data_IF_709582160977
#
_entry.id   IF_709582160977
#
_cell.length_a   1.000
_cell.length_b   1.000
_cell.length_c   1.000
_cell.angle_alpha   90.00
_cell.angle_beta   90.00
_cell.angle_gamma   90.00
#
_symmetry.space_group_name_H-M   'P 1'
#
loop_
_entity.id
_entity.type
_entity.pdbx_description
1 polymer ?
#
# COMPACT_ATOMS: atom_id res chain seq x y z
N UNK A 1 13.94 10.50 12.13
CA UNK A 1 13.98 11.43 11.53
C UNK A 1 14.20 10.11 10.28
N UNK A 2 12.61 10.17 9.63
CA UNK A 2 12.51 9.22 8.59
C UNK A 2 12.84 9.03 7.07
N UNK A 3 14.26 8.63 6.50
CA UNK A 3 14.47 9.08 5.17
C UNK A 3 13.76 8.33 4.54
N UNK A 4 13.00 9.38 3.99
CA UNK A 4 12.48 8.53 2.54
C UNK A 4 13.28 8.74 1.23
N UNK A 5 13.14 7.27 1.17
CA UNK A 5 14.12 7.60 -0.22
C UNK A 5 13.67 7.28 -1.80
N UNK A 6 13.83 8.56 -2.36
CA UNK A 6 12.97 8.97 -3.85
C UNK A 6 14.28 8.10 -4.66
N UNK A 7 13.65 6.76 -4.78
CA UNK A 7 13.72 5.76 -5.82
C UNK A 7 13.42 5.87 -7.20
N UNK A 8 14.47 6.20 -8.11
CA UNK A 8 14.02 5.79 -10.04
C UNK A 8 13.75 4.82 -9.88
N UNK A 9 12.24 4.53 -10.17
CA UNK A 9 11.61 3.49 -10.86
C UNK A 9 12.10 3.32 -12.28
N UNK A 10 12.56 1.82 -12.31
CA UNK A 10 13.00 1.65 -13.74
C UNK A 10 11.51 1.20 -14.28
N UNK A 11 12.06 1.54 -15.97
CA UNK A 11 10.67 1.24 -16.86
C UNK A 11 10.48 -0.77 -16.98
N UNK A 12 11.52 -1.52 -16.88
CA UNK A 12 11.12 -2.89 -16.50
C UNK A 12 11.65 -3.21 -15.12
N UNK A 13 10.81 -4.00 -14.59
CA UNK A 13 11.15 -4.65 -13.38
C UNK A 13 12.02 -5.81 -13.14
N UNK A 14 13.20 -6.38 -12.44
CA UNK A 14 13.67 -7.43 -12.91
C UNK A 14 12.63 -8.35 -12.47
N UNK A 15 13.14 -9.50 -12.83
CA UNK A 15 11.75 -10.96 -13.24
C UNK A 15 11.64 -11.46 -11.46
N UNK A 16 12.91 -10.83 -10.91
CA UNK A 16 13.06 -11.41 -9.48
C UNK A 16 12.44 -10.57 -8.61
N UNK A 17 12.15 -9.52 -8.91
CA UNK A 17 11.35 -8.69 -7.85
C UNK A 17 9.71 -9.25 -7.99
N UNK A 18 9.37 -9.52 -6.32
CA UNK A 18 8.08 -9.56 -5.98
C UNK A 18 7.01 -8.74 -6.39
N UNK A 19 5.98 -9.42 -6.84
CA UNK A 19 4.72 -8.76 -7.44
C UNK A 19 3.85 -7.85 -6.79
N UNK A 20 4.02 -8.06 -5.69
CA UNK A 20 3.68 -7.18 -4.62
C UNK A 20 4.23 -5.31 -5.03
N UNK A 21 5.54 -5.15 -4.88
CA UNK A 21 5.96 -4.11 -5.21
C UNK A 21 5.83 -4.10 -6.39
N UNK A 22 6.00 -4.74 -7.34
CA UNK A 22 6.00 -4.45 -8.85
C UNK A 22 5.05 -3.63 -9.74
N UNK A 23 3.54 -4.04 -9.12
CA UNK A 23 2.15 -3.79 -9.17
C UNK A 23 1.56 -2.64 -8.09
N UNK A 24 2.15 -2.68 -6.73
CA UNK A 24 2.06 -1.25 -6.45
C UNK A 24 2.68 -0.29 -6.61
N UNK A 25 3.95 -0.31 -7.71
CA UNK A 25 4.63 0.86 -8.23
C UNK A 25 3.70 1.04 -9.54
N UNK A 26 3.82 0.19 -10.27
CA UNK A 26 2.59 0.33 -11.82
C UNK A 26 1.61 1.27 -11.36
N UNK A 27 0.54 0.56 -10.26
CA UNK A 27 -0.60 1.33 -9.97
C UNK A 27 0.21 2.93 -9.43
N UNK A 28 1.54 3.39 -8.62
CA UNK A 28 1.94 4.26 -9.08
C UNK A 28 1.65 5.60 -10.22
N UNK A 29 2.59 4.78 -10.77
CA UNK A 29 2.66 5.03 -12.27
C UNK A 29 1.92 5.75 -13.06
N UNK A 30 0.82 4.53 -12.92
CA UNK A 30 -0.82 5.05 -13.56
C UNK A 30 -1.42 5.99 -13.13
N UNK A 31 -1.35 6.64 -11.76
CA UNK A 31 -2.06 7.69 -11.19
C UNK A 31 -1.73 8.71 -11.29
N UNK A 32 0.46 8.59 -11.51
CA UNK A 32 1.43 9.95 -11.50
C UNK A 32 1.88 9.79 -13.11
N UNK A 33 1.47 9.43 -14.12
CA UNK A 33 2.12 9.61 -15.58
C UNK A 33 3.10 10.66 -15.28
N UNK A 34 4.58 10.72 -16.14
CA UNK A 34 5.40 11.26 -16.56
C UNK A 34 5.27 12.56 -16.88
N UNK A 35 3.86 13.06 -18.17
CA UNK A 35 3.05 14.10 -18.37
C UNK A 35 2.15 14.41 -17.73
N UNK A 36 1.96 13.82 -16.51
CA UNK A 36 1.24 14.56 -15.59
C UNK A 36 1.21 15.61 -15.21
N UNK A 37 -0.15 16.12 -14.44
CA UNK A 37 -0.06 17.67 -13.56
C UNK A 37 1.03 17.78 -12.56
N UNK A 38 0.58 16.10 -11.66
CA UNK A 38 1.57 16.41 -10.20
C UNK A 38 3.17 15.68 -10.81
N UNK A 39 4.32 16.51 -10.67
CA UNK A 39 5.40 15.70 -11.03
C UNK A 39 5.75 14.94 -10.04
N UNK A 40 6.25 13.39 -9.90
CA UNK A 40 6.20 12.36 -9.18
C UNK A 40 7.64 12.70 -8.26
N UNK A 41 8.45 13.81 -8.78
CA UNK A 41 9.82 14.26 -7.71
C UNK A 41 9.24 15.16 -6.61
N UNK A 42 7.91 15.20 -6.94
CA UNK A 42 7.25 16.21 -5.57
C UNK A 42 6.44 15.29 -4.17
N UNK A 43 6.24 14.39 -5.07
CA UNK A 43 5.28 13.64 -4.22
C UNK A 43 5.85 12.91 -3.10
N UNK A 44 5.49 13.41 -1.58
CA UNK A 44 5.74 12.14 -0.37
C UNK A 44 5.11 11.28 -0.45
N UNK A 45 5.74 10.39 -0.18
CA UNK A 45 5.86 9.15 -0.71
C UNK A 45 5.65 7.84 0.86
N UNK A 46 5.21 7.28 1.69
CA UNK A 46 5.53 6.60 2.94
C UNK A 46 4.99 5.31 2.52
N UNK A 47 6.25 4.20 2.08
CA UNK A 47 6.39 2.99 2.20
C UNK A 47 6.22 1.73 3.50
N UNK A 48 5.25 1.63 3.73
CA UNK A 48 4.87 0.47 4.47
C UNK A 48 5.35 -0.74 5.35
N UNK A 49 6.07 -1.31 4.21
CA UNK A 49 6.44 -2.48 3.56
C UNK A 49 8.03 -2.88 3.05
N UNK A 50 8.87 -1.84 3.37
CA UNK A 50 9.98 -2.01 2.29
C UNK A 50 10.98 -3.05 2.57
N UNK A 51 10.54 -3.66 3.37
CA UNK A 51 11.49 -5.37 3.64
C UNK A 51 12.34 -4.95 4.40
N UNK A 52 13.58 -5.47 4.22
CA UNK A 52 14.43 -5.32 5.80
C UNK A 52 15.39 -3.90 6.25
N UNK A 53 14.17 -2.99 6.10
CA UNK A 53 14.28 -1.96 7.04
C UNK A 53 14.76 -2.32 8.58
N UNK A 54 15.75 -2.34 8.86
CA UNK A 54 15.58 -3.11 10.03
C UNK A 54 15.65 -2.54 11.24
N UNK A 55 15.87 -0.91 10.90
CA UNK A 55 16.35 0.05 11.97
C UNK A 55 14.80 0.36 11.73
N UNK A 56 13.84 0.58 11.09
CA UNK A 56 12.84 1.28 11.64
C UNK A 56 12.31 0.56 12.86
N UNK A 57 12.47 0.72 14.12
CA UNK A 57 12.35 -0.39 14.70
C UNK A 57 10.84 -0.45 15.71
N UNK A 58 10.04 -1.70 16.06
CA UNK A 58 8.95 -1.90 16.44
C UNK A 58 7.63 -1.27 16.41
N UNK A 59 7.62 -0.37 15.55
CA UNK A 59 6.32 0.92 15.21
C UNK A 59 5.77 -0.06 14.04
N UNK A 60 5.11 -1.07 13.70
CA UNK A 60 4.03 -1.62 12.81
C UNK A 60 3.42 -1.03 13.17
N UNK A 61 2.63 -0.41 11.75
CA UNK A 61 1.30 0.76 11.51
C UNK A 61 0.36 -0.66 11.78
N UNK A 62 -0.54 0.24 12.70
CA UNK A 62 -2.36 -0.72 12.94
C UNK A 62 -2.19 -1.20 14.24
N UNK A 63 -0.80 -1.56 15.11
CA UNK A 63 -0.81 -2.05 16.28
C UNK A 63 -0.73 -0.80 17.52
N UNK A 64 -0.31 0.27 16.28
CA UNK A 64 -0.17 1.74 17.65
C UNK A 64 -0.31 2.70 16.50
N UNK A 65 -0.46 3.97 16.63
CA UNK A 65 0.10 5.00 16.35
C UNK A 65 1.03 5.62 16.36
N UNK A 66 1.61 5.62 15.02
CA UNK A 66 2.70 6.04 14.59
C UNK A 66 2.99 7.63 14.87
N UNK A 67 4.39 8.26 15.21
CA UNK A 67 5.01 9.62 15.44
C UNK A 67 4.99 10.17 14.03
N UNK A 68 3.85 10.01 13.10
CA UNK A 68 3.51 10.95 12.03
C UNK A 68 2.81 12.09 12.26
N UNK A 69 2.69 13.25 11.56
CA UNK A 69 1.55 13.94 11.91
C UNK A 69 0.34 13.22 10.62
N UNK A 70 -1.00 13.84 11.21
CA UNK A 70 -2.48 13.78 10.37
C UNK A 70 -1.99 14.51 8.61
N UNK A 71 -2.45 13.99 7.69
CA UNK A 71 -2.09 14.30 6.55
C UNK A 71 -0.95 15.02 5.44
N UNK A 72 0.18 13.54 6.29
CA UNK A 72 1.54 14.09 5.57
C UNK A 72 1.90 13.47 4.48
N UNK A 73 1.58 12.45 3.79
CA UNK A 73 1.95 12.03 2.68
C UNK A 73 0.83 12.44 1.85
N UNK A 74 1.40 11.94 0.34
CA UNK A 74 0.47 12.11 -0.67
C UNK A 74 0.17 10.61 -0.80
N UNK A 75 1.22 9.84 -1.21
CA UNK A 75 0.93 8.95 -1.55
C UNK A 75 1.23 7.40 -0.02
N UNK A 76 0.40 6.70 0.84
CA UNK A 76 0.43 5.40 1.32
C UNK A 76 0.82 4.18 0.52
N UNK A 77 1.78 3.45 0.45
CA UNK A 77 1.86 1.96 -0.47
C UNK A 77 2.30 1.37 0.99
N UNK A 78 1.67 0.13 0.43
CA UNK A 78 2.13 -1.32 1.26
C UNK A 78 1.72 -2.77 0.61
N UNK A 79 3.02 -3.33 0.37
CA UNK A 79 3.33 -4.35 -0.49
C UNK A 79 3.83 -5.39 0.33
N UNK A 80 2.81 -6.39 -0.17
CA UNK A 80 3.29 -8.15 1.42
C UNK A 80 2.90 -8.03 2.87
N UNK A 81 2.81 -6.97 3.15
CA UNK A 81 2.24 -6.79 4.66
C UNK A 81 0.76 -6.99 5.23
N UNK A 82 0.18 -6.98 4.43
CA UNK A 82 -1.04 -8.05 4.50
C UNK A 82 -1.26 -9.73 4.52
N UNK A 83 -0.15 -10.27 4.99
CA UNK A 83 -0.28 -11.44 5.13
C UNK A 83 -0.13 -12.08 6.36
N UNK A 84 -0.58 -13.15 6.71
CA UNK A 84 -0.30 -13.54 8.38
C UNK A 84 0.42 -13.45 9.09
N UNK A 85 0.02 -12.75 10.92
CA UNK A 85 0.97 -12.45 11.64
C UNK A 85 1.62 -11.21 11.26
N UNK A 86 1.05 -10.34 10.57
CA UNK A 86 2.27 -9.14 10.03
C UNK A 86 0.90 -7.81 10.10
N UNK A 87 0.43 -7.11 9.34
CA UNK A 87 -0.03 -5.88 9.71
C UNK A 87 -1.64 -6.32 10.11
N UNK A 88 -2.24 -5.68 11.07
CA UNK A 88 -3.90 -6.07 11.45
C UNK A 88 -5.00 -5.53 10.90
N UNK A 89 -5.48 -5.54 10.79
CA UNK A 89 -7.09 -4.71 9.57
C UNK A 89 -6.80 -2.63 9.72
N UNK A 90 -6.68 -2.45 11.57
CA UNK A 90 -6.29 -1.15 11.83
C UNK A 90 -5.23 -0.57 11.52
N UNK A 91 -4.32 -1.18 10.57
CA UNK A 91 -3.50 -0.68 9.75
C UNK A 91 -4.16 0.26 8.53
N UNK A 92 -4.79 -0.02 8.81
CA UNK A 92 -5.72 0.95 7.00
C UNK A 92 -6.53 1.87 7.97
N UNK A 93 -6.82 2.13 9.18
CA UNK A 93 -7.12 3.51 10.20
C UNK A 93 -5.91 4.00 9.76
N UNK A 94 -4.77 3.89 9.88
CA UNK A 94 -3.48 4.84 10.23
C UNK A 94 -3.21 5.01 8.99
N UNK A 95 -3.19 4.46 8.02
CA UNK A 95 -2.77 4.90 6.76
C UNK A 95 -3.62 5.88 5.91
N UNK A 96 -5.00 5.77 6.27
CA UNK A 96 -5.87 7.00 5.88
C UNK A 96 -5.64 8.29 6.66
N UNK A 97 -5.21 7.88 8.12
CA UNK A 97 -4.81 9.37 9.09
C UNK A 97 -3.81 10.32 8.67
N UNK A 98 -2.42 9.16 7.92
CA UNK A 98 -1.41 9.57 7.45
C UNK A 98 -1.61 10.23 6.04
N UNK A 99 -2.09 9.41 5.18
CA UNK A 99 -2.65 10.31 3.72
C UNK A 99 -3.20 11.95 4.06
N UNK A 100 -2.68 12.84 3.11
CA UNK A 100 -3.50 13.68 2.47
C UNK A 100 -4.73 13.41 2.11
N UNK A 101 -6.02 14.33 2.37
CA UNK A 101 -6.69 14.29 1.55
C UNK A 101 -7.02 14.39 0.05
N UNK A 102 -7.65 13.72 -0.73
CA UNK A 102 -7.24 13.54 -1.76
C UNK A 102 -6.09 12.71 -2.41
N UNK A 103 -5.18 12.44 -1.51
CA UNK A 103 -3.96 11.21 -1.73
C UNK A 103 -4.19 10.04 -1.76
N UNK A 104 -3.41 9.32 -2.10
CA UNK A 104 -3.75 7.68 -2.52
C UNK A 104 -3.35 6.48 -1.68
N UNK A 105 -4.26 5.52 -1.30
CA UNK A 105 -3.54 4.60 -0.58
C UNK A 105 -3.48 3.52 -1.45
N UNK A 106 -2.25 2.45 -1.19
CA UNK A 106 -2.05 0.96 -2.54
C UNK A 106 -1.69 0.04 -1.36
N UNK A 107 -2.27 -0.96 -1.47
CA UNK A 107 -2.82 -1.93 -1.21
C UNK A 107 -2.16 -3.30 -2.07
N UNK A 108 -1.02 -3.94 -2.14
CA UNK A 108 -0.85 -5.19 -2.88
C UNK A 108 -0.31 -6.20 -1.60
N UNK A 109 -1.02 -7.36 -2.51
CA UNK A 109 -0.94 -8.51 -1.14
C UNK A 109 -1.55 -10.10 -2.04
N UNK A 110 -0.91 -11.17 -1.64
CA UNK A 110 -1.20 -12.64 -2.16
C UNK A 110 -2.62 -12.48 -2.21
N UNK A 111 -3.31 -12.73 -3.34
CA UNK A 111 -5.03 -12.81 -3.53
C UNK A 111 -5.63 -14.09 -2.16
N UNK A 112 -5.29 -14.88 -2.04
CA UNK A 112 -4.92 -15.78 -1.49
C UNK A 112 -5.25 -15.50 0.05
N UNK A 113 -4.23 -14.53 1.02
CA UNK A 113 -4.98 -14.49 1.89
C UNK A 113 -6.49 -13.69 2.57
N UNK A 114 -6.74 -13.20 1.26
CA UNK A 114 -8.66 -12.84 1.39
C UNK A 114 -9.59 -14.01 2.28
N UNK A 115 -9.00 -15.26 1.70
CA UNK A 115 -9.73 -16.26 2.12
C UNK A 115 -9.13 -17.56 3.03
N UNK A 116 -7.72 -17.17 3.16
CA UNK A 116 -7.15 -18.50 3.96
C UNK A 116 -6.66 -17.74 5.22
N UNK A 117 -6.65 -16.70 5.71
CA UNK A 117 -6.07 -15.50 7.05
C UNK A 117 -6.88 -15.64 7.64
N UNK A 118 -6.62 -16.48 8.93
CA UNK A 118 -7.89 -15.38 9.84
C UNK A 118 -7.62 -14.20 9.79
N UNK A 119 -7.08 -13.47 10.23
CA UNK A 119 -6.16 -11.88 10.14
C UNK A 119 -6.96 -11.45 9.46
N UNK A 120 -6.95 -11.65 8.10
CA UNK A 120 -7.64 -10.83 6.55
C UNK A 120 -9.09 -11.51 6.40
N UNK A 121 -9.74 -12.56 7.07
CA UNK A 121 -11.13 -12.60 6.39
C UNK A 121 -12.09 -11.58 6.25
N UNK A 122 -11.88 -10.73 7.33
CA UNK A 122 -12.94 -9.32 7.34
C UNK A 122 -12.32 -8.16 6.47
N UNK A 123 -11.40 -8.60 6.06
CA UNK A 123 -10.58 -7.44 5.60
C UNK A 123 -11.10 -6.57 3.88
N UNK A 124 -12.34 -7.11 3.77
CA UNK A 124 -12.92 -6.76 2.18
C UNK A 124 -13.89 -5.84 2.84
N UNK A 125 -14.60 -6.72 3.99
CA UNK A 125 -15.86 -5.67 5.00
C UNK A 125 -15.29 -4.10 5.46
N UNK A 126 -14.07 -4.43 6.16
CA UNK A 126 -13.59 -3.50 6.59
C UNK A 126 -13.25 -2.47 5.78
N UNK A 127 -12.63 -2.83 4.56
CA UNK A 127 -12.27 -1.59 3.13
C UNK A 127 -13.60 -1.39 3.00
N UNK A 128 -15.20 -1.66 2.77
CA UNK A 128 -15.94 -1.49 2.66
C UNK A 128 -16.65 -0.64 3.67
N UNK A 129 -16.43 -0.91 5.13
CA UNK A 129 -16.89 -0.21 6.05
C UNK A 129 -15.68 1.75 6.00
N UNK A 130 -14.69 1.28 5.36
CA UNK A 130 -14.01 3.02 5.38
C UNK A 130 -14.71 3.23 4.11
N UNK A 131 -15.05 2.42 3.16
CA UNK A 131 -16.00 3.88 2.37
C UNK A 131 -17.75 4.05 2.69
N UNK A 132 -17.67 3.48 3.31
CA UNK A 132 -19.17 3.81 3.36
C UNK A 132 -19.68 4.65 5.07
N UNK A 133 -18.36 5.14 5.93
CA UNK A 133 -18.11 6.20 6.57
C UNK A 133 -17.19 7.28 6.12
N UNK A 134 -17.58 7.38 4.39
CA UNK A 134 -16.63 8.50 3.74
C UNK A 134 -15.20 8.77 4.49
N UNK A 135 -14.25 7.58 4.45
CA UNK A 135 -13.36 7.82 4.69
C UNK A 135 -12.19 7.65 3.61
N UNK A 136 -12.45 7.06 2.77
CA UNK A 136 -11.84 6.78 1.38
C UNK A 136 -13.09 6.31 0.02
N UNK A 137 -12.41 6.34 -0.65
CA UNK A 137 -13.26 5.61 -2.31
C UNK A 137 -12.15 4.68 -2.96
N UNK A 138 -12.31 3.70 -3.21
CA UNK A 138 -11.65 2.75 -3.93
C UNK A 138 -12.05 3.57 -5.39
N UNK A 139 -10.93 3.24 -5.85
CA UNK A 139 -10.59 3.67 -7.40
C UNK A 139 -10.38 2.64 -8.66
N UNK A 140 -9.98 1.56 -7.77
CA UNK A 140 -9.43 0.25 -8.66
C UNK A 140 -8.88 -0.76 -7.70
N UNK A 141 -9.38 -1.78 -8.44
CA UNK A 141 -8.55 -3.31 -7.93
C UNK A 141 -7.77 -4.16 -9.01
N UNK A 142 -6.90 -4.76 -9.11
CA UNK A 142 -6.74 -5.64 -10.03
C UNK A 142 -5.92 -7.09 -9.31
N UNK A 143 -6.58 -8.22 -9.97
CA UNK A 143 -6.00 -9.45 -9.95
C UNK A 143 -5.08 -9.90 -10.74
N UNK A 144 -3.70 -10.17 -10.17
CA UNK A 144 -2.64 -10.54 -11.31
C UNK A 144 -2.00 -11.66 -10.93
N UNK A 145 -1.07 -12.83 -11.79
CA UNK A 145 -0.31 -13.96 -12.08
C UNK A 145 0.80 -13.05 -11.22
N UNK A 146 1.38 -14.53 -10.75
CA UNK A 146 3.09 -14.02 -10.23
C UNK A 146 4.00 -13.59 -9.18
N UNK A 147 2.73 -13.11 -8.31
CA UNK A 147 3.05 -12.40 -6.90
C UNK A 147 4.13 -13.16 -6.51
N UNK A 148 4.38 -14.13 -6.06
CA UNK A 148 5.10 -15.69 -5.67
C UNK A 148 6.00 -16.33 -6.38
N UNK A 149 6.87 -16.70 -6.70
CA UNK A 149 7.16 -18.05 -7.41
C UNK A 149 6.53 -18.21 -8.76
N UNK A 150 6.02 -17.10 -9.32
CA UNK A 150 4.87 -17.15 -10.30
C UNK A 150 3.81 -17.95 -10.43
N UNK A 151 3.67 -18.70 -9.19
CA UNK A 151 2.32 -19.31 -8.86
C UNK A 151 1.27 -19.06 -8.48
N UNK A 152 1.82 -17.93 -7.65
CA UNK A 152 0.80 -17.22 -6.81
C UNK A 152 0.27 -15.97 -7.78
N UNK A 153 -1.17 -16.17 -6.95
CA UNK A 153 -1.65 -14.92 -7.53
C UNK A 153 -1.76 -13.61 -6.65
N UNK A 154 -1.61 -12.56 -7.04
CA UNK A 154 -1.87 -11.39 -6.01
C UNK A 154 -3.28 -10.68 -6.34
N UNK A 155 -3.59 -9.94 -5.31
CA UNK A 155 -4.12 -8.30 -5.70
C UNK A 155 -3.49 -6.83 -5.25
N UNK A 156 -3.79 -6.45 -5.76
CA UNK A 156 -3.79 -4.56 -5.80
C UNK A 156 -4.60 -4.24 -5.74
N UNK A 157 -4.77 -3.26 -4.31
CA UNK A 157 -6.31 -2.62 -4.76
C UNK A 157 -5.54 -0.67 -4.65
N UNK A 158 -6.45 0.18 -4.72
CA UNK A 158 -6.02 1.63 -4.84
C UNK A 158 -7.31 2.30 -4.10
N UNK A 159 -7.32 3.15 -3.19
CA UNK A 159 -7.85 4.00 -2.83
C UNK A 159 -7.40 5.21 -3.03
N UNK A 160 -8.77 6.53 -2.84
CA UNK A 160 -7.99 7.89 -2.55
C UNK A 160 -8.86 8.39 -1.21
N UNK A 161 -8.02 8.56 -0.33
CA UNK A 161 -9.04 9.64 0.62
C UNK A 161 -9.90 10.71 0.25
N UNK A 162 -10.56 10.62 0.69
CA UNK A 162 -11.96 11.95 0.81
C UNK A 162 -11.36 13.05 1.71
#
# INVERSE_FOLDING_TARGET
MFLALVVSVPKEFPVDVLGGPRFATEAVLDLFPDDGAVPRGQLKVLDVAAGTGLVGQRDMIGHHRIDVEDNTYDLVVVAGAFGPGHCPLTALDEMIRVCKPGGYIINSMRLEFLFISKDHTGLLDYQKSLEERGLWRRVSHIIFDGYFETVKQGITFVYQKI
#
